data_IF_199987546026
#
_entry.id   IF_199987546026
#
_cell.length_a   1.000
_cell.length_b   1.000
_cell.length_c   1.000
_cell.angle_alpha   90.00
_cell.angle_beta   90.00
_cell.angle_gamma   90.00
#
_symmetry.space_group_name_H-M   'P 1'
#
loop_
_entity.id
_entity.type
_entity.pdbx_description
1 polymer ?
#
# COMPACT_ATOMS: atom_id res chain seq x y z
N UNK A 1 -2.70 3.02 28.16
CA UNK A 1 -3.69 2.15 27.35
C UNK A 1 -3.40 2.15 25.95
N UNK A 2 -3.11 0.29 25.77
CA UNK A 2 -2.52 0.65 24.44
C UNK A 2 -3.89 0.74 23.14
N UNK A 3 -4.40 1.98 23.00
CA UNK A 3 -4.76 1.95 21.66
C UNK A 3 -4.85 1.64 20.26
N UNK A 4 -4.45 0.34 20.50
CA UNK A 4 -4.06 -0.65 19.17
C UNK A 4 -5.96 -0.37 18.52
N UNK A 5 -5.96 0.31 17.20
CA UNK A 5 -7.28 0.02 16.13
C UNK A 5 -7.04 -0.86 15.97
N UNK A 6 -6.25 -2.27 16.22
CA UNK A 6 -6.64 -3.49 15.32
C UNK A 6 -6.54 -4.41 16.59
N UNK A 7 -7.23 -5.47 16.56
CA UNK A 7 -7.48 -6.35 17.28
C UNK A 7 -6.79 -7.22 16.87
N UNK A 8 -6.34 -9.05 17.60
CA UNK A 8 -5.38 -9.91 17.20
C UNK A 8 -5.82 -10.82 16.44
N UNK A 9 -7.41 -10.56 16.06
CA UNK A 9 -8.27 -11.41 14.75
C UNK A 9 -8.29 -10.37 13.41
N UNK A 10 -7.97 -9.33 13.61
CA UNK A 10 -7.36 -8.64 12.55
C UNK A 10 -6.36 -8.78 11.51
N UNK A 11 -5.23 -9.07 12.60
CA UNK A 11 -3.58 -9.79 12.35
C UNK A 11 -3.94 -11.12 11.78
N UNK A 12 -4.60 -11.69 12.58
CA UNK A 12 -4.51 -13.00 11.82
C UNK A 12 -5.57 -13.41 10.73
N UNK A 13 -6.17 -12.38 10.36
CA UNK A 13 -6.60 -12.28 9.39
C UNK A 13 -6.03 -11.90 7.81
N UNK A 14 -4.76 -11.22 8.21
CA UNK A 14 -3.73 -11.31 7.07
C UNK A 14 -3.08 -12.14 6.89
N UNK A 15 -2.81 -12.41 7.68
CA UNK A 15 -1.49 -13.71 7.88
C UNK A 15 -1.79 -15.20 7.30
N UNK A 16 -3.45 -15.33 7.39
CA UNK A 16 -3.99 -16.48 6.90
C UNK A 16 -4.60 -16.09 5.04
N UNK A 17 -4.03 -15.19 4.82
CA UNK A 17 -3.80 -14.46 3.17
C UNK A 17 -3.13 -14.95 2.95
N UNK A 18 -1.83 -15.15 2.92
CA UNK A 18 -0.33 -15.33 2.19
C UNK A 18 -0.64 -13.81 1.30
N UNK A 19 -0.95 -12.46 1.61
CA UNK A 19 -1.24 -11.54 1.38
C UNK A 19 0.38 -11.13 0.66
N UNK A 20 0.75 -11.03 -0.71
CA UNK A 20 2.00 -10.80 -0.97
C UNK A 20 2.15 -9.10 -1.22
N UNK A 21 3.20 -8.83 -0.70
CA UNK A 21 3.80 -7.08 -0.77
C UNK A 21 2.96 -6.29 -2.06
N UNK A 22 2.64 -7.20 -2.91
CA UNK A 22 2.20 -6.83 -4.66
C UNK A 22 0.83 -6.03 -4.46
N UNK A 23 0.05 -7.61 -3.85
CA UNK A 23 -1.28 -7.67 -3.50
C UNK A 23 -1.57 -6.07 -2.23
N UNK A 24 -0.81 -6.23 -1.42
CA UNK A 24 -0.84 -5.51 -0.30
C UNK A 24 -1.25 -3.67 -0.87
N UNK A 25 -0.17 -3.31 -1.52
CA UNK A 25 -0.06 -1.99 -2.50
C UNK A 25 -1.57 -1.96 -3.09
N UNK A 26 -1.88 -2.94 -3.72
CA UNK A 26 -3.26 -2.66 -4.65
C UNK A 26 -4.78 -2.71 -3.47
N UNK A 27 -4.99 -2.82 -2.41
CA UNK A 27 -5.79 -3.26 -1.44
C UNK A 27 -6.38 -1.54 -1.65
N UNK A 28 -8.04 -1.26 -1.30
CA UNK A 28 -9.18 -0.67 -1.58
C UNK A 28 -9.61 -0.63 -0.50
N UNK A 29 -10.16 0.01 0.47
CA UNK A 29 -10.95 -0.02 0.94
C UNK A 29 -12.49 -1.12 0.98
N UNK A 30 -12.88 -0.82 0.23
CA UNK A 30 -13.97 -1.57 0.04
C UNK A 30 -12.75 -3.51 -0.26
N UNK A 31 -12.16 -3.45 -0.69
CA UNK A 31 -11.09 -5.12 -0.24
C UNK A 31 -11.10 -4.82 1.63
N UNK A 32 -11.10 -3.76 2.07
CA UNK A 32 -10.88 -3.98 3.74
C UNK A 32 -11.96 -4.45 4.07
N UNK A 33 -13.15 -3.30 3.57
CA UNK A 33 -14.54 -3.98 4.76
C UNK A 33 -15.40 -3.96 4.26
N UNK A 34 -14.91 -5.45 2.93
CA UNK A 34 -16.53 -5.71 2.45
C UNK A 34 -16.75 -6.93 3.51
N UNK A 35 -17.60 -7.55 3.62
CA UNK A 35 -17.93 -8.78 3.97
C UNK A 35 -17.91 -10.04 3.79
N UNK A 36 -17.83 -9.96 2.24
CA UNK A 36 -17.28 -11.35 1.81
C UNK A 36 -15.72 -11.00 1.16
N UNK A 37 -15.27 -9.77 1.57
CA UNK A 37 -13.68 -9.10 0.98
C UNK A 37 -12.70 -9.40 2.07
N UNK A 38 -11.58 -9.65 1.53
CA UNK A 38 -10.43 -9.81 2.64
C UNK A 38 -9.84 -9.84 3.43
N UNK A 39 -10.71 -8.48 4.62
CA UNK A 39 -9.90 -8.33 5.94
C UNK A 39 -11.28 -7.98 7.18
N UNK A 40 -12.95 -7.78 6.84
CA UNK A 40 -13.78 -7.55 7.44
C UNK A 40 -12.95 -6.60 8.28
N UNK A 41 -12.22 -5.60 8.50
CA UNK A 41 -12.18 -4.78 8.68
C UNK A 41 -13.19 -3.65 9.39
N UNK A 42 -12.90 -3.16 10.21
CA UNK A 42 -13.70 -1.94 10.65
C UNK A 42 -13.49 -0.91 10.02
N UNK A 43 -14.09 0.38 9.93
CA UNK A 43 -14.17 1.41 8.71
C UNK A 43 -12.52 2.11 9.11
N UNK A 44 -12.19 1.96 10.57
CA UNK A 44 -10.93 2.91 11.28
C UNK A 44 -9.72 2.18 10.83
N UNK A 45 -9.97 0.98 10.97
CA UNK A 45 -8.75 0.06 10.87
C UNK A 45 -8.60 0.21 9.39
N UNK A 46 -9.48 0.23 8.45
CA UNK A 46 -9.06 0.16 6.85
C UNK A 46 -8.83 1.95 6.41
N UNK A 47 -9.31 2.96 7.18
CA UNK A 47 -9.09 3.67 6.56
C UNK A 47 -7.30 3.97 7.02
N UNK A 48 -6.60 3.73 8.04
CA UNK A 48 -5.32 3.79 8.53
C UNK A 48 -4.55 2.50 7.52
N UNK A 49 -5.03 1.41 7.41
CA UNK A 49 -4.64 1.34 6.12
C UNK A 49 -4.14 1.67 4.74
N UNK A 50 -5.00 2.25 4.08
CA UNK A 50 -5.24 3.10 3.32
C UNK A 50 -4.39 3.98 2.96
N UNK A 51 -4.12 5.05 4.12
CA UNK A 51 -3.05 5.67 4.17
C UNK A 51 -1.59 5.15 4.06
N UNK A 52 -1.37 4.14 5.14
CA UNK A 52 -0.02 3.32 4.48
C UNK A 52 -0.04 2.92 3.25
N UNK A 53 -0.57 2.58 2.60
CA UNK A 53 -0.78 1.84 1.31
C UNK A 53 -0.30 3.31 0.51
N UNK A 54 -1.05 4.60 0.28
CA UNK A 54 -0.76 5.72 -0.78
C UNK A 54 0.38 6.15 0.02
N UNK A 55 1.08 6.32 1.33
CA UNK A 55 2.39 6.40 1.78
C UNK A 55 3.29 6.07 0.97
N UNK A 56 3.43 4.56 0.92
CA UNK A 56 4.28 3.26 0.37
C UNK A 56 4.40 3.78 -1.20
N UNK A 57 3.17 3.70 -1.51
CA UNK A 57 3.00 4.72 -2.84
C UNK A 57 4.07 5.25 -3.60
N UNK A 58 3.61 6.45 -2.96
CA UNK A 58 4.08 7.98 -2.70
C UNK A 58 5.67 7.27 -2.74
N UNK A 59 6.11 6.72 -1.94
CA UNK A 59 7.57 6.74 -2.16
C UNK A 59 8.53 5.74 -3.00
N UNK A 60 7.18 4.83 -3.90
CA UNK A 60 8.00 3.76 -4.99
C UNK A 60 8.08 5.13 -6.39
N UNK A 61 6.97 5.63 -6.21
CA UNK A 61 7.15 6.86 -7.34
C UNK A 61 8.39 7.62 -7.51
N UNK A 62 9.04 7.92 -6.43
CA UNK A 62 10.23 9.13 -6.37
C UNK A 62 11.29 7.80 -6.69
N UNK A 63 11.64 6.70 -6.54
CA UNK A 63 12.80 5.93 -7.49
C UNK A 63 12.57 5.86 -8.44
N UNK A 64 11.48 5.94 -9.57
CA UNK A 64 11.26 5.67 -10.67
C UNK A 64 11.46 7.08 -11.87
N UNK A 65 11.98 8.37 -10.73
CA UNK A 65 12.19 9.72 -11.63
C UNK A 65 13.73 9.62 -11.50
N UNK A 66 14.33 8.49 -12.46
CA UNK A 66 15.39 8.99 -13.10
C UNK A 66 15.53 9.44 -14.00
N UNK A 67 14.95 10.82 -14.57
CA UNK A 67 15.05 11.68 -15.29
C UNK A 67 16.73 11.26 -16.57
N UNK A 68 16.76 10.32 -17.52
CA UNK A 68 17.25 10.09 -17.91
C UNK A 68 17.58 11.22 -19.06
N UNK A 69 18.19 12.70 -18.73
CA UNK A 69 18.82 13.44 -19.45
C UNK A 69 19.11 12.66 -20.76
N UNK A 70 18.42 13.02 -22.38
CA UNK A 70 19.47 12.73 -23.04
C UNK A 70 20.56 13.36 -23.19
N UNK A 71 22.07 12.52 -23.09
CA UNK A 71 23.23 13.15 -23.09
C UNK A 71 23.07 13.12 -24.43
N UNK A 72 22.85 13.98 -24.92
CA UNK A 72 23.12 15.04 -26.83
C UNK A 72 24.11 16.63 -26.32
N UNK A 73 25.36 15.80 -25.89
CA UNK A 73 26.50 16.90 -26.23
C UNK A 73 27.53 16.61 -27.35
N UNK A 74 27.74 17.09 -28.61
CA UNK A 74 28.82 16.94 -29.53
C UNK A 74 28.24 15.78 -30.71
N UNK A 75 27.98 16.86 -31.71
CA UNK A 75 29.36 16.95 -32.36
C UNK A 75 29.08 18.31 -33.22
N UNK A 76 29.79 19.46 -33.15
CA UNK A 76 30.43 20.73 -34.17
C UNK A 76 30.88 19.39 -35.66
N UNK A 77 30.11 19.94 -36.48
CA UNK A 77 31.54 20.01 -37.43
C UNK A 77 30.17 20.87 -38.97
#
# INVERSE_FOLDING_TARGET
MNNSDFNEIDIRKFRDKELTGKAFLHLTEEKLTCKDGLNELSPSPAEGIMELVEELNKNLVKDEVIEVEPLTKFRKK
#
